data_IF_797783145672
#
_entry.id   IF_797783145672
#
_cell.length_a   1.000
_cell.length_b   1.000
_cell.length_c   1.000
_cell.angle_alpha   90.00
_cell.angle_beta   90.00
_cell.angle_gamma   90.00
#
_symmetry.space_group_name_H-M   'P 1'
#
loop_
_entity.id
_entity.type
_entity.pdbx_description
1 polymer ?
#
# COMPACT_ATOMS: atom_id res chain seq x y z
N UNK A 1 -1.92 -0.25 4.45
CA UNK A 1 -2.11 0.56 3.77
C UNK A 1 -1.31 2.10 4.43
N UNK A 2 -1.30 2.20 5.87
CA UNK A 2 -1.19 3.25 6.27
C UNK A 2 0.50 4.44 5.79
N UNK A 3 1.70 3.13 5.38
CA UNK A 3 2.89 2.95 5.14
C UNK A 3 2.97 3.75 3.94
N UNK A 4 1.94 3.51 2.81
CA UNK A 4 1.75 4.01 1.40
C UNK A 4 1.12 5.21 1.32
N UNK A 5 0.12 5.64 2.32
CA UNK A 5 -0.66 6.83 2.41
C UNK A 5 0.95 7.85 3.14
N UNK A 6 1.06 8.02 4.27
CA UNK A 6 2.66 8.66 4.65
C UNK A 6 3.70 8.75 3.92
N UNK A 7 3.82 7.85 2.62
CA UNK A 7 5.38 8.31 1.79
C UNK A 7 4.53 8.79 0.99
N UNK A 8 3.32 8.82 0.54
CA UNK A 8 2.84 9.89 -0.67
C UNK A 8 1.31 11.44 -0.20
N UNK A 9 1.66 11.34 1.11
CA UNK A 9 0.78 12.61 1.79
C UNK A 9 -0.27 12.63 1.70
N UNK A 10 -1.07 11.31 0.87
CA UNK A 10 -2.36 11.29 0.45
C UNK A 10 -3.01 10.17 0.72
N UNK A 11 -4.41 9.78 0.59
CA UNK A 11 -5.12 8.70 0.40
C UNK A 11 -4.81 8.29 -0.38
N UNK A 12 -4.38 7.40 -0.93
CA UNK A 12 -4.00 6.64 -2.37
C UNK A 12 -5.67 6.50 -3.05
N UNK A 13 -6.66 6.07 -2.58
CA UNK A 13 -8.25 6.11 -3.75
C UNK A 13 -9.23 7.41 -3.45
N UNK A 14 -8.48 8.81 -3.08
CA UNK A 14 -8.71 9.82 -3.09
C UNK A 14 -8.26 10.44 -4.35
N UNK A 15 -8.62 10.49 -5.38
CA UNK A 15 -8.51 11.11 -7.14
C UNK A 15 -8.69 12.57 -6.82
N UNK A 16 -9.17 13.48 -6.14
CA UNK A 16 -9.45 14.44 -6.19
C UNK A 16 -9.75 15.17 -4.63
N UNK A 17 -9.17 16.29 -3.83
CA UNK A 17 -9.61 16.91 -2.57
C UNK A 17 -10.48 17.69 -3.01
N UNK A 18 -11.21 17.65 -3.73
CA UNK A 18 -12.71 18.81 -3.53
C UNK A 18 -13.73 17.78 -3.16
N UNK A 19 -13.73 16.86 -3.38
CA UNK A 19 -15.15 16.06 -2.91
C UNK A 19 -14.61 14.23 -2.23
N UNK A 20 -14.54 14.45 -0.58
CA UNK A 20 -14.58 13.08 -0.27
C UNK A 20 -15.44 11.97 -0.99
N UNK A 21 -14.89 10.88 -1.18
CA UNK A 21 -15.88 9.69 -1.53
C UNK A 21 -16.74 9.74 -0.64
N UNK A 22 -17.94 9.33 -0.70
CA UNK A 22 -19.13 8.59 0.03
C UNK A 22 -18.41 7.27 0.37
N UNK A 23 -19.11 6.73 1.41
CA UNK A 23 -18.63 5.36 2.17
C UNK A 23 -18.76 4.36 1.19
N UNK A 24 -19.83 4.53 0.05
CA UNK A 24 -20.06 3.51 -0.67
C UNK A 24 -19.19 3.44 -1.86
N UNK A 25 -19.00 4.61 -2.70
CA UNK A 25 -18.16 4.86 -3.63
C UNK A 25 -16.19 4.76 -2.92
N UNK A 26 -16.13 4.38 -2.09
CA UNK A 26 -15.01 4.61 -1.46
C UNK A 26 -14.48 2.58 -1.54
N UNK A 27 -16.01 2.02 -0.83
CA UNK A 27 -16.38 0.45 -1.09
C UNK A 27 -15.85 0.08 -2.32
N UNK A 28 -16.49 0.78 -3.71
CA UNK A 28 -16.67 0.58 -4.88
C UNK A 28 -15.07 0.89 -5.51
N UNK A 29 -14.71 1.78 -5.10
CA UNK A 29 -13.31 1.89 -5.25
C UNK A 29 -12.05 0.84 -4.77
N UNK A 30 -12.02 0.59 -3.53
CA UNK A 30 -10.89 -1.04 -2.76
C UNK A 30 -11.46 -2.20 -3.54
N UNK A 31 -13.00 -2.18 -3.69
CA UNK A 31 -13.17 -3.52 -4.76
C UNK A 31 -13.32 -4.00 -5.78
N UNK A 32 -13.43 -2.70 -6.44
CA UNK A 32 -13.25 -2.28 -8.08
C UNK A 32 -12.02 -2.21 -8.73
N UNK A 33 -11.41 -1.09 -7.88
CA UNK A 33 -9.51 -1.09 -8.59
C UNK A 33 -8.77 -1.73 -8.53
N UNK A 34 -7.63 -1.27 -9.33
CA UNK A 34 -6.53 -2.29 -8.95
C UNK A 34 -6.21 -1.95 -7.20
N UNK A 35 -5.14 -2.63 -6.99
CA UNK A 35 -4.60 -2.45 -5.56
C UNK A 35 -3.56 -1.20 -5.62
N UNK A 36 -3.66 0.12 -4.70
CA UNK A 36 -2.09 1.20 -4.98
C UNK A 36 -1.09 0.74 -5.10
N UNK A 37 -0.27 1.28 -5.81
CA UNK A 37 1.38 1.16 -5.75
C UNK A 37 2.23 2.61 -5.42
N UNK A 38 3.31 1.83 -5.07
CA UNK A 38 3.82 3.34 -4.81
C UNK A 38 5.14 3.98 -6.17
N UNK A 39 4.98 5.19 -6.69
CA UNK A 39 5.31 5.75 -7.79
C UNK A 39 7.05 5.81 -7.99
N UNK A 40 7.22 4.08 -8.60
CA UNK A 40 9.42 3.66 -8.56
C UNK A 40 9.94 4.69 -8.90
N UNK A 41 9.28 6.16 -9.47
CA UNK A 41 10.01 7.24 -9.52
C UNK A 41 10.61 7.88 -8.47
N UNK A 42 10.06 7.51 -8.03
CA UNK A 42 9.88 8.42 -6.11
C UNK A 42 10.35 7.48 -4.95
N UNK A 43 10.39 6.37 -5.21
CA UNK A 43 10.57 5.55 -4.26
C UNK A 43 11.69 4.48 -4.64
N UNK A 44 12.36 3.91 -3.80
CA UNK A 44 13.59 3.08 -3.84
C UNK A 44 12.50 1.37 -3.87
N UNK A 45 13.27 0.70 -5.08
CA UNK A 45 12.73 -0.76 -5.23
C UNK A 45 12.15 -1.51 -4.36
N UNK A 46 13.10 -1.77 -3.06
CA UNK A 46 12.88 -2.01 -2.33
C UNK A 46 11.22 -1.47 -1.50
N UNK A 47 11.26 -0.61 -1.32
CA UNK A 47 10.34 0.50 -0.88
C UNK A 47 8.68 -0.28 -1.88
N UNK A 48 9.18 -0.24 -2.79
CA UNK A 48 7.85 -0.65 -3.91
C UNK A 48 7.41 -1.67 -3.90
N UNK A 49 8.23 -3.07 -3.81
CA UNK A 49 8.09 -4.04 -3.77
C UNK A 49 7.45 -4.47 -2.17
N UNK A 50 7.95 -4.20 -1.02
CA UNK A 50 7.26 -4.16 0.15
C UNK A 50 5.96 -3.61 0.43
N UNK A 51 5.77 -2.29 -0.35
CA UNK A 51 4.17 -1.75 -0.51
C UNK A 51 3.11 -2.86 -1.28
N UNK A 52 3.79 -3.10 -2.12
CA UNK A 52 3.23 -4.22 -2.99
C UNK A 52 2.32 -5.45 -2.36
N UNK A 53 3.76 -6.18 -2.02
CA UNK A 53 3.54 -7.22 -1.28
C UNK A 53 2.55 -6.96 0.08
N UNK A 54 2.22 -5.84 0.63
CA UNK A 54 1.36 -5.70 1.63
C UNK A 54 -0.02 -5.16 1.36
N UNK A 55 -0.15 -4.85 -0.23
CA UNK A 55 -1.26 -4.14 -0.67
C UNK A 55 -2.36 -5.03 -0.93
N UNK A 56 -1.77 -6.60 -1.66
CA UNK A 56 -2.80 -7.54 -2.44
C UNK A 56 -4.04 -8.04 -2.13
N UNK A 57 -4.70 -7.63 -2.82
CA UNK A 57 -6.01 -8.20 -2.71
C UNK A 57 -6.73 -9.63 -2.33
N UNK A 58 -5.97 -10.39 -2.88
CA UNK A 58 -5.16 -12.01 -3.13
C UNK A 58 -5.51 -12.37 -1.37
N UNK A 59 -5.22 -12.86 -0.20
CA UNK A 59 -4.75 -13.34 1.02
C UNK A 59 -3.77 -14.50 0.48
N UNK A 60 -3.93 -15.14 -0.87
CA UNK A 60 -3.02 -15.95 -0.58
C UNK A 60 -1.43 -15.93 -0.75
N UNK A 61 -1.10 -13.87 -0.70
CA UNK A 61 -0.29 -13.95 -1.65
C UNK A 61 0.38 -12.81 -0.39
N UNK A 62 -0.51 -12.44 0.38
CA UNK A 62 -0.44 -11.50 1.56
C UNK A 62 0.31 -11.80 2.52
N UNK A 63 1.93 -12.05 2.16
CA UNK A 63 2.84 -12.37 3.32
C UNK A 63 1.89 -11.73 4.96
N UNK A 64 1.51 -12.82 5.49
CA UNK A 64 0.94 -12.70 6.59
C UNK A 64 2.80 -12.23 7.51
N UNK A 65 2.40 -10.70 8.84
CA UNK A 65 3.49 -10.21 8.69
C UNK A 65 4.28 -11.16 9.85
N UNK A 66 5.62 -11.09 8.66
CA UNK A 66 6.36 -12.75 9.49
C UNK A 66 7.16 -13.50 8.28
N UNK A 67 8.27 -12.80 7.61
CA UNK A 67 9.50 -12.87 8.43
C UNK A 67 10.22 -11.40 8.15
N UNK A 68 10.16 -9.97 8.14
CA UNK A 68 10.86 -9.10 7.66
C UNK A 68 11.80 -8.41 8.40
N UNK A 69 11.07 -8.81 9.68
CA UNK A 69 12.07 -8.39 10.97
C UNK A 69 12.98 -9.74 11.34
N UNK A 70 13.17 -10.17 10.16
CA UNK A 70 14.31 -11.11 11.02
C UNK A 70 15.65 -11.10 10.39
N UNK A 71 15.80 -10.16 9.35
CA UNK A 71 16.93 -9.54 8.73
C UNK A 71 18.02 -7.93 9.65
N UNK A 72 17.37 -7.97 10.91
CA UNK A 72 17.70 -6.83 11.73
C UNK A 72 18.76 -7.17 12.94
N UNK A 73 19.20 -8.42 12.70
CA UNK A 73 19.51 -9.64 13.64
C UNK A 73 20.65 -10.45 13.40
N UNK A 74 21.31 -9.98 12.38
CA UNK A 74 22.81 -10.55 11.81
C UNK A 74 23.83 -9.26 11.65
N UNK A 75 23.80 -8.34 12.89
CA UNK A 75 24.91 -7.72 12.71
C UNK A 75 25.26 -7.36 14.03
N UNK A 76 25.30 -8.29 15.07
CA UNK A 76 26.36 -7.77 16.36
C UNK A 76 26.36 -9.45 16.67
#
# INVERSE_FOLDING_TARGET
MVILECAIGRFPYIQDQQSRPSFYELLQAIVGSPPPSAPPDQFSPEFCSFVSACIQKEPKDSFSSGPVVSSVHQEV
#
